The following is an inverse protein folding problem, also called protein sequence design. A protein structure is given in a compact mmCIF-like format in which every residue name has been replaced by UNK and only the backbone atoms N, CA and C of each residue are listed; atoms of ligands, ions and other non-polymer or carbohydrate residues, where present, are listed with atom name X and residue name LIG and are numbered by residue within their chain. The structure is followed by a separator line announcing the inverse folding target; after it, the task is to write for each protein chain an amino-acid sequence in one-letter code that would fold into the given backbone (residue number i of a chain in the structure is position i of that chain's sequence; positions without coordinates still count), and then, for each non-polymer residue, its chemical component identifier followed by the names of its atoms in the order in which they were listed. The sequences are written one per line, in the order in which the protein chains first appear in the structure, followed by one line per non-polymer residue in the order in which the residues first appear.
data_IF_597651314855
#
_entry.id   IF_597651314855
#
_cell.length_a   1.000
_cell.length_b   1.000
_cell.length_c   1.000
_cell.angle_alpha   90.00
_cell.angle_beta   90.00
_cell.angle_gamma   90.00
#
_symmetry.space_group_name_H-M   'P 1'
#
loop_
_entity.id
_entity.type
_entity.pdbx_description
1 polymer ?
#
# COMPACT_ATOMS: atom_id res chain seq x y z
N UNK A 1 -3.29 -4.64 -1.93
CA UNK A 1 -4.43 -4.40 -1.61
C UNK A 1 -5.24 -5.72 -2.12
N UNK A 2 -6.07 -5.50 -3.59
CA UNK A 2 -6.60 -6.45 -3.83
C UNK A 2 -6.11 -8.17 -3.41
N UNK A 3 -4.83 -8.74 -4.43
CA UNK A 3 -4.39 -9.72 -4.35
C UNK A 3 -4.23 -9.85 -2.65
N UNK A 4 -3.71 -9.22 -2.06
CA UNK A 4 -3.71 -9.46 -0.67
C UNK A 4 -5.06 -9.51 0.33
N UNK A 5 -5.98 -8.93 -0.30
CA UNK A 5 -7.27 -9.11 0.15
C UNK A 5 -7.89 -11.13 -0.25
N UNK A 6 -7.01 -11.00 -1.45
CA UNK A 6 -7.71 -12.57 -1.65
C UNK A 6 -6.75 -13.18 -1.06
N UNK A 7 -5.39 -13.48 -1.00
CA UNK A 7 -4.58 -14.46 0.19
C UNK A 7 -4.82 -14.31 1.32
N UNK A 8 -5.69 -13.38 2.09
CA UNK A 8 -5.96 -13.15 3.47
C UNK A 8 -7.58 -13.63 3.41
N UNK A 9 -7.90 -14.79 2.39
CA UNK A 9 -9.71 -14.76 2.46
C UNK A 9 -10.65 -13.72 2.43
N UNK A 10 -10.16 -12.24 2.50
CA UNK A 10 -11.52 -11.72 2.21
C UNK A 10 -12.22 -11.61 0.94
N UNK A 11 -11.66 -11.73 -0.24
CA UNK A 11 -12.43 -12.01 -1.13
C UNK A 11 -12.17 -13.16 -2.07
N UNK A 12 -13.54 -13.91 -2.66
CA UNK A 12 -13.42 -15.70 -2.89
C UNK A 12 -12.82 -15.60 -4.19
N UNK A 13 -12.27 -14.48 -5.34
CA UNK A 13 -11.78 -14.66 -6.40
C UNK A 13 -10.51 -13.74 -6.72
N UNK A 14 -9.75 -14.61 -7.52
CA UNK A 14 -8.16 -14.08 -7.55
C UNK A 14 -8.25 -12.66 -8.46
N UNK A 15 -7.71 -11.91 -8.11
CA UNK A 15 -7.92 -10.15 -9.15
C UNK A 15 -6.47 -10.82 -10.27
N UNK A 16 -5.83 -11.04 -9.88
CA UNK A 16 -4.37 -11.48 -10.74
C UNK A 16 -4.91 -12.23 -11.83
N UNK A 17 -5.80 -12.95 -11.98
CA UNK A 17 -6.30 -13.83 -13.05
C UNK A 17 -6.23 -12.80 -14.22
N UNK A 18 -7.19 -11.96 -14.10
CA UNK A 18 -7.47 -11.00 -14.71
C UNK A 18 -6.54 -9.89 -15.40
N UNK A 19 -5.30 -9.75 -14.74
CA UNK A 19 -4.68 -8.11 -14.76
C UNK A 19 -3.94 -8.36 -16.52
N UNK A 20 -3.35 -9.09 -16.68
CA UNK A 20 -2.67 -9.17 -18.23
C UNK A 20 -4.00 -8.73 -19.18
N UNK A 21 -5.44 -9.81 -18.79
CA UNK A 21 -6.13 -9.27 -20.22
C UNK A 21 -6.71 -7.48 -19.89
N UNK A 22 -7.26 -7.52 -18.73
CA UNK A 22 -7.57 -6.25 -18.08
C UNK A 22 -6.43 -4.95 -19.11
N UNK A 23 -5.18 -4.82 -18.95
CA UNK A 23 -4.26 -4.34 -19.35
C UNK A 23 -4.37 -4.39 -21.22
N UNK A 24 -4.21 -5.50 -21.65
CA UNK A 24 -3.97 -5.75 -23.38
C UNK A 24 -5.65 -4.62 -23.70
N UNK A 25 -7.03 -5.37 -22.63
CA UNK A 25 -8.54 -4.18 -23.05
C UNK A 25 -8.21 -2.97 -22.74
N UNK A 26 -7.47 -2.28 -21.93
CA UNK A 26 -7.39 -1.20 -21.48
C UNK A 26 -6.72 -0.38 -22.79
N UNK A 27 -5.20 -0.80 -22.72
CA UNK A 27 -4.84 -0.43 -23.92
C UNK A 27 -5.62 -0.58 -25.63
N UNK A 28 -6.22 -1.44 -25.38
CA UNK A 28 -7.03 -1.62 -27.10
C UNK A 28 -8.39 -0.74 -26.96
N UNK A 29 -9.43 -0.30 -26.13
CA UNK A 29 -10.60 -0.07 -26.04
C UNK A 29 -10.45 1.71 -25.65
N UNK A 30 -9.16 1.90 -24.90
CA UNK A 30 -9.36 3.31 -24.34
C UNK A 30 -7.94 4.32 -24.76
N UNK A 31 -6.81 3.38 -24.55
CA UNK A 31 -5.82 4.21 -24.73
C UNK A 31 -4.98 4.60 -26.17
N UNK A 32 -5.10 3.21 -26.55
CA UNK A 32 -4.86 3.68 -28.13
C UNK A 32 -5.70 4.73 -28.96
N UNK A 33 -7.26 4.67 -28.68
CA UNK A 33 -8.53 5.46 -29.38
C UNK A 33 -8.24 6.77 -28.42
N UNK A 34 -7.91 6.97 -27.70
CA UNK A 34 -7.31 8.27 -27.07
C UNK A 34 -6.34 8.94 -27.74
N UNK A 35 -5.25 8.17 -27.77
CA UNK A 35 -3.84 8.37 -28.46
C UNK A 35 -4.14 9.17 -29.74
N UNK A 36 -5.01 8.30 -30.67
CA UNK A 36 -5.18 8.39 -32.09
C UNK A 36 -6.02 9.56 -31.98
N UNK A 37 -7.04 10.16 -31.22
CA UNK A 37 -8.18 11.43 -30.90
C UNK A 37 -7.11 12.73 -30.72
N UNK A 38 -6.01 12.65 -29.88
CA UNK A 38 -5.37 13.50 -29.38
C UNK A 38 -4.24 13.80 -30.71
N UNK A 39 -4.14 12.99 -31.21
CA UNK A 39 -2.97 13.41 -32.87
C UNK A 39 -4.12 13.83 -33.88
N UNK A 40 -5.33 13.71 -33.94
CA UNK A 40 -5.81 14.55 -34.51
C UNK A 40 -6.50 15.60 -34.71
N UNK A 41 -6.43 16.00 -33.10
CA UNK A 41 -6.91 17.48 -32.47
C UNK A 41 -5.59 18.43 -32.76
N UNK A 42 -4.02 17.96 -33.05
CA UNK A 42 -3.02 18.84 -33.49
C UNK A 42 -2.56 19.42 -32.43
N UNK A 43 -3.06 19.62 -30.68
CA UNK A 43 -3.15 20.00 -30.11
C UNK A 43 -1.82 20.13 -29.45
N UNK A 44 -1.06 19.09 -29.62
CA UNK A 44 0.74 18.46 -29.28
C UNK A 44 1.70 18.51 -30.04
N UNK A 45 1.49 19.23 -31.22
CA UNK A 45 1.98 19.19 -32.53
C UNK A 45 2.65 17.89 -32.73
N UNK A 46 4.14 18.20 -32.92
CA UNK A 46 5.21 16.92 -33.40
C UNK A 46 5.44 15.93 -32.57
N UNK A 47 5.05 16.32 -31.21
CA UNK A 47 4.86 14.87 -29.72
C UNK A 47 3.60 14.41 -29.72
N UNK A 48 2.43 14.67 -30.22
CA UNK A 48 1.34 13.63 -30.30
C UNK A 48 1.67 12.29 -30.58
N UNK A 49 2.61 11.96 -31.95
CA UNK A 49 3.20 10.78 -32.55
C UNK A 49 3.68 9.78 -31.16
N UNK A 50 4.23 10.35 -30.54
CA UNK A 50 4.75 9.54 -29.68
C UNK A 50 4.02 8.78 -28.67
N UNK A 51 2.99 9.46 -28.12
CA UNK A 51 1.66 8.75 -27.57
C UNK A 51 1.37 7.49 -28.36
N UNK A 52 1.34 7.76 -29.23
CA UNK A 52 0.39 6.51 -29.57
C UNK A 52 1.31 5.03 -30.33
N UNK A 53 2.72 5.63 -30.40
CA UNK A 53 3.47 4.64 -30.70
C UNK A 53 4.05 4.20 -29.31
N UNK A 54 4.44 4.65 -27.90
CA UNK A 54 4.15 3.94 -26.50
C UNK A 54 3.17 3.11 -26.31
N UNK A 55 1.88 3.32 -26.72
CA UNK A 55 0.54 2.58 -26.40
C UNK A 55 0.24 1.66 -27.02
N UNK A 56 1.10 1.70 -28.13
CA UNK A 56 0.93 0.33 -29.30
C UNK A 56 2.23 -0.35 -29.13
N UNK A 57 3.35 -0.09 -28.57
CA UNK A 57 4.79 -1.04 -28.05
C UNK A 57 4.40 -1.94 -26.61
N UNK A 58 3.45 -0.56 -25.96
CA UNK A 58 3.41 -1.28 -24.56
C UNK A 58 1.82 -2.35 -24.66
N UNK A 59 1.15 -2.71 -25.88
CA UNK A 59 0.04 -3.60 -25.96
C UNK A 59 0.94 -4.32 -26.77
N UNK A 60 1.84 -4.38 -27.12
CA UNK A 60 2.96 -5.71 -27.68
C UNK A 60 3.62 -6.64 -26.57
N UNK A 61 3.98 -5.57 -25.95
CA UNK A 61 4.69 -6.23 -24.83
C UNK A 61 3.68 -6.76 -23.75
N UNK A 62 2.52 -6.66 -23.95
CA UNK A 62 1.38 -7.17 -22.67
C UNK A 62 0.91 -8.37 -23.75
N UNK A 63 0.98 -8.13 -24.85
CA UNK A 63 0.08 -9.40 -25.46
C UNK A 63 1.88 -10.98 -25.37
N UNK A 64 2.67 -10.17 -25.44
CA UNK A 64 3.87 -11.38 -25.54
C UNK A 64 4.28 -11.63 -24.37
N UNK A 65 4.34 -11.06 -23.05
CA UNK A 65 5.00 -10.96 -22.17
C UNK A 65 4.37 -10.34 -20.52
N UNK A 66 2.53 -10.74 -20.98
CA UNK A 66 1.85 -9.54 -19.81
C UNK A 66 1.57 -11.43 -18.97
N UNK A 67 1.43 -12.22 -19.61
CA UNK A 67 1.40 -13.48 -18.09
C UNK A 67 2.32 -13.96 -17.54
N UNK A 68 3.42 -14.23 -18.50
CA UNK A 68 4.79 -14.31 -17.83
C UNK A 68 4.87 -13.02 -16.62
N UNK A 69 4.95 -11.62 -17.16
CA UNK A 69 4.67 -10.44 -16.04
C UNK A 69 4.65 -10.31 -14.60
N UNK A 70 3.36 -10.52 -14.98
CA UNK A 70 2.43 -11.21 -13.94
C UNK A 70 2.98 -11.81 -12.75
N UNK A 71 2.91 -13.35 -13.35
CA UNK A 71 3.59 -14.61 -12.09
C UNK A 71 4.89 -14.08 -11.54
N UNK A 72 6.11 -13.02 -12.27
CA UNK A 72 7.33 -12.47 -11.80
C UNK A 72 6.85 -11.92 -10.61
N UNK A 73 6.16 -10.63 -10.79
CA UNK A 73 5.14 -9.96 -9.81
C UNK A 73 4.83 -10.48 -8.76
N UNK A 74 3.80 -11.35 -8.86
CA UNK A 74 3.13 -12.56 -7.81
C UNK A 74 4.72 -13.21 -7.14
N UNK A 75 5.42 -13.62 -7.51
CA UNK A 75 6.63 -14.40 -7.10
C UNK A 75 7.29 -13.22 -6.33
N UNK A 76 7.69 -11.99 -6.78
CA UNK A 76 8.51 -11.30 -5.88
C UNK A 76 7.23 -10.46 -4.83
N UNK A 77 5.99 -10.52 -5.12
CA UNK A 77 5.31 -10.13 -3.67
C UNK A 77 5.51 -11.30 -2.68
N UNK A 78 5.30 -12.67 -2.83
CA UNK A 78 5.24 -13.76 -2.06
C UNK A 78 6.95 -13.30 -1.54
N UNK A 79 7.96 -13.38 -1.93
CA UNK A 79 9.10 -12.82 -1.37
C UNK A 79 9.45 -11.92 -0.47
N UNK A 80 8.68 -10.83 -0.78
CA UNK A 80 8.61 -9.27 -0.05
C UNK A 80 8.14 -9.54 1.51
N UNK A 81 6.51 -10.47 1.22
CA UNK A 81 5.72 -10.82 2.88
C UNK A 81 7.04 -11.52 3.56
N UNK A 82 7.42 -12.71 2.99
CA UNK A 82 8.13 -13.47 3.73
C UNK A 82 9.57 -12.62 4.25
N UNK A 83 9.82 -11.49 3.63
CA UNK A 83 11.15 -10.70 4.55
C UNK A 83 10.67 -9.88 5.13
N UNK A 84 9.44 -9.55 5.05
CA UNK A 84 8.50 -8.87 6.51
C UNK A 84 8.48 -9.86 7.69
N UNK A 85 7.93 -10.86 7.42
CA UNK A 85 7.59 -11.79 8.36
C UNK A 85 9.07 -11.76 9.20
N UNK A 86 9.96 -12.35 8.71
CA UNK A 86 11.43 -12.86 9.20
C UNK A 86 12.12 -11.90 9.34
N UNK A 87 11.83 -10.48 9.17
CA UNK A 87 12.59 -9.05 10.12
C UNK A 87 12.78 -9.34 11.76
N UNK A 88 13.91 -9.27 12.12
CA UNK A 88 14.16 -9.35 13.64
C UNK A 88 13.52 -8.41 13.86
N UNK A 89 12.53 -8.76 14.72
CA UNK A 89 11.62 -7.72 15.74
C UNK A 89 12.55 -6.73 16.01
N UNK A 90 12.50 -5.30 15.49
CA UNK A 90 13.56 -3.45 16.26
C UNK A 90 13.16 -3.99 17.90
N UNK A 91 14.15 -4.25 18.34
CA UNK A 91 14.48 -3.87 19.67
C UNK A 91 14.03 -1.94 19.83
N UNK A 92 12.58 -2.11 20.04
CA UNK A 92 11.93 -0.97 20.43
C UNK A 92 13.32 -0.67 22.07
N UNK A 93 13.91 0.03 22.33
CA UNK A 93 14.56 0.79 23.25
C UNK A 93 13.54 1.78 23.62
N UNK A 94 12.53 0.81 24.27
CA UNK A 94 11.80 2.40 25.23
C UNK A 94 13.11 2.34 26.29
N UNK A 95 13.21 3.69 26.37
CA UNK A 95 14.50 4.17 27.78
C UNK A 95 12.94 4.56 28.13
N UNK A 96 13.05 3.81 29.10
CA UNK A 96 12.06 4.53 30.86
C UNK A 96 12.82 5.20 31.46
N UNK A 97 12.38 6.82 30.89
CA UNK A 97 12.39 7.83 31.88
C UNK A 97 11.23 7.64 33.03
N UNK A 98 12.02 7.06 33.50
CA UNK A 98 11.38 6.68 34.97
C UNK A 98 11.66 8.30 35.71
N UNK A 99 11.03 8.96 35.68
CA UNK A 99 11.22 10.23 36.54
C UNK A 99 10.97 9.65 38.49
N UNK A 100 11.95 9.60 38.75
CA UNK A 100 12.26 9.03 40.35
C UNK A 100 12.11 10.84 40.88
N UNK A 101 10.80 10.70 41.21
CA UNK A 101 10.77 12.31 42.52
C UNK A 101 11.02 11.51 43.40
N UNK A 102 12.41 12.14 44.25
CA UNK A 102 12.67 11.71 45.39
C UNK A 102 11.89 12.59 46.58
N UNK A 103 10.68 12.03 46.84
CA UNK A 103 10.10 12.31 48.00
C UNK A 103 11.25 11.96 49.39
N UNK A 104 11.25 13.19 50.01
CA UNK A 104 12.37 13.27 51.34
C UNK A 104 10.80 13.00 52.10
N UNK A 105 11.90 11.79 52.80
CA UNK A 105 10.65 11.46 54.14
C UNK A 105 10.63 12.58 55.28
N UNK A 106 10.03 13.83 55.62
CA UNK A 106 9.66 14.26 56.67
C UNK A 106 8.39 13.84 57.63
N UNK A 107 8.89 13.29 59.17
CA UNK A 107 7.99 12.36 59.83
C UNK A 107 7.40 14.06 60.43
N UNK A 108 6.04 13.39 60.84
CA UNK A 108 5.26 13.70 61.94
C UNK A 108 3.61 13.51 61.77
N UNK A 109 3.30 12.52 61.99
CA UNK A 109 2.50 12.51 63.51
C UNK A 109 1.04 13.01 63.16
N UNK A 110 -0.31 12.41 63.93
CA UNK A 110 -1.77 12.99 64.11
C UNK A 110 -2.69 13.07 63.22
N UNK A 111 -3.47 11.86 63.54
CA UNK A 111 -4.77 11.92 63.51
C UNK A 111 -5.58 13.11 62.86
N UNK A 112 -6.88 12.49 62.21
CA UNK A 112 -7.94 12.38 62.66
C UNK A 112 -8.91 11.97 61.36
N UNK A 113 -9.53 11.05 61.56
CA UNK A 113 -10.82 10.84 60.79
C UNK A 113 -12.00 11.94 60.83
N UNK A 114 -12.42 12.87 60.18
CA UNK A 114 -13.35 13.47 59.79
C UNK A 114 -13.75 13.36 59.00
N UNK A 115 -15.76 13.03 58.42
CA UNK A 115 -16.37 12.10 57.91
C UNK A 115 -17.55 13.68 57.35
N UNK A 116 -18.29 13.31 56.08
CA UNK A 116 -19.14 13.80 56.18
C UNK A 116 -18.80 15.31 54.90
N UNK A 117 -19.24 15.33 53.93
CA UNK A 117 -20.84 15.44 53.25
C UNK A 117 -21.11 16.13 51.95
N UNK A 118 -22.10 15.20 51.45
CA UNK A 118 -22.91 16.00 49.93
C UNK A 118 -23.10 16.41 50.16
N UNK A 119 -23.27 17.91 48.87
CA UNK A 119 -24.82 17.99 48.95
C UNK A 119 -23.99 19.56 47.59
N UNK A 120 -24.80 19.94 46.65
CA UNK A 120 -25.99 19.28 45.77
C UNK A 120 -25.57 19.54 44.18
#
# INVERSE_FOLDING_TARGET
ELYDAFRKGRIKNDPSEGWYKGEIGFLTYYVLPLAAKLDTCGVFGVTSDEFRIYASENLKEWTERGEEMVKKYLAKYEENEVKQETAPLRQNSMVNYTNTITIDEDEGEDGAVEEYENEP
#
